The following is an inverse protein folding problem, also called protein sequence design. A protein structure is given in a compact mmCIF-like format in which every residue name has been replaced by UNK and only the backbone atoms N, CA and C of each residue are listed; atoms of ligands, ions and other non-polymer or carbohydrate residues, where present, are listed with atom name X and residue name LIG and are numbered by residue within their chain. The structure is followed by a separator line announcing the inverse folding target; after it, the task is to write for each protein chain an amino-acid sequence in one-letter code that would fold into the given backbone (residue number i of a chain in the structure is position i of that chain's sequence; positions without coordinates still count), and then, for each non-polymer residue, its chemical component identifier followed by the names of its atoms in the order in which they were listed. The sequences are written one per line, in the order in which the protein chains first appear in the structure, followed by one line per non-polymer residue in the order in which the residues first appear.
data_IF_800196232430
#
_entry.id   IF_800196232430
#
_cell.length_a   1.000
_cell.length_b   1.000
_cell.length_c   1.000
_cell.angle_alpha   90.00
_cell.angle_beta   90.00
_cell.angle_gamma   90.00
#
_symmetry.space_group_name_H-M   'P 1'
#
loop_
_entity.id
_entity.type
_entity.pdbx_description
1 polymer ?
#
# COMPACT_ATOMS: atom_id res chain seq x y z
N UNK A 1 13.91 1.65 13.02
CA UNK A 1 12.49 1.31 11.87
C UNK A 1 11.70 1.39 12.67
N UNK A 2 10.66 2.27 12.07
CA UNK A 2 8.81 2.18 13.06
C UNK A 2 8.41 1.27 12.34
N UNK A 3 7.26 0.58 12.87
CA UNK A 3 7.08 -0.41 12.50
C UNK A 3 5.49 -0.10 13.02
N UNK A 4 3.99 -0.70 12.03
CA UNK A 4 3.02 -0.67 12.58
C UNK A 4 2.23 -1.97 12.26
N UNK A 5 1.50 -2.11 13.25
CA UNK A 5 0.83 -3.83 13.44
C UNK A 5 -0.62 -3.12 12.85
N UNK A 6 -1.58 -3.80 12.21
CA UNK A 6 -2.48 -3.62 11.18
C UNK A 6 -3.04 -4.62 10.97
N UNK A 7 -4.18 -4.92 10.87
CA UNK A 7 -5.13 -5.94 10.50
C UNK A 7 -5.46 -5.65 8.93
N UNK A 8 -5.14 -6.26 8.17
CA UNK A 8 -5.33 -5.91 6.25
C UNK A 8 -5.73 -7.56 6.23
N UNK A 9 -7.06 -7.26 5.55
CA UNK A 9 -8.04 -8.28 5.06
C UNK A 9 -8.22 -9.38 6.07
N UNK A 10 -8.52 -8.94 7.33
CA UNK A 10 -8.08 -10.21 8.12
C UNK A 10 -7.39 -10.98 8.40
N UNK A 11 -6.04 -10.85 8.67
CA UNK A 11 -4.74 -11.25 9.07
C UNK A 11 -4.17 -10.19 9.95
N UNK A 12 -3.39 -10.41 10.56
CA UNK A 12 -2.54 -9.27 11.31
C UNK A 12 -0.88 -9.47 10.46
N UNK A 13 -0.87 -8.13 10.03
CA UNK A 13 0.76 -7.74 10.07
C UNK A 13 1.45 -6.84 10.63
N UNK A 14 2.38 -7.04 10.58
CA UNK A 14 3.58 -6.15 11.22
C UNK A 14 4.62 -5.41 10.10
N UNK A 15 3.97 -4.18 9.81
CA UNK A 15 4.90 -3.87 8.19
C UNK A 15 6.03 -2.52 8.85
N UNK A 16 7.24 -2.34 8.32
CA UNK A 16 7.96 -1.36 8.40
C UNK A 16 7.01 -0.08 7.37
N UNK A 17 7.64 1.16 8.57
CA UNK A 17 7.61 2.06 7.59
C UNK A 17 8.76 2.75 7.17
N UNK A 18 8.54 2.75 5.70
CA UNK A 18 9.83 3.27 5.01
C UNK A 18 9.58 4.98 4.64
N UNK A 19 10.06 5.64 5.46
CA UNK A 19 9.81 7.79 5.40
C UNK A 19 11.11 7.88 4.09
N UNK A 20 10.93 8.22 2.90
CA UNK A 20 11.70 8.35 2.19
C UNK A 20 12.31 9.94 1.95
N UNK A 21 13.49 10.23 2.55
CA UNK A 21 14.35 11.60 2.80
C UNK A 21 14.79 11.69 1.58
N UNK A 22 15.13 13.16 1.02
CA UNK A 22 15.74 13.05 -0.11
C UNK A 22 17.09 13.76 0.24
N UNK A 23 17.93 13.69 -0.06
CA UNK A 23 19.63 13.81 -0.02
C UNK A 23 19.88 14.06 1.41
N UNK A 24 19.77 13.60 2.38
CA UNK A 24 20.36 13.75 4.28
C UNK A 24 19.87 14.56 4.98
N UNK A 25 18.41 15.09 4.15
CA UNK A 25 17.15 15.84 5.04
C UNK A 25 16.48 15.02 6.08
N UNK A 26 16.21 15.92 7.39
CA UNK A 26 15.10 14.96 8.02
C UNK A 26 13.81 14.87 7.72
N UNK A 27 13.20 13.68 8.17
CA UNK A 27 11.57 13.68 7.65
C UNK A 27 10.80 14.81 7.75
N UNK A 28 9.95 15.12 6.72
CA UNK A 28 9.26 16.26 7.07
C UNK A 28 8.23 16.64 7.85
N UNK A 29 7.13 17.31 8.55
CA UNK A 29 6.30 17.58 9.06
C UNK A 29 5.10 16.40 8.70
N UNK A 30 4.98 17.31 7.67
CA UNK A 30 4.21 16.02 6.91
C UNK A 30 3.95 14.86 6.51
N UNK A 31 5.24 14.27 6.37
CA UNK A 31 5.31 12.99 6.41
C UNK A 31 5.21 12.39 8.12
N UNK A 32 5.57 12.82 9.09
CA UNK A 32 5.63 12.78 10.36
C UNK A 32 3.92 13.00 10.30
N UNK A 33 3.15 13.49 10.36
CA UNK A 33 1.72 13.59 10.20
C UNK A 33 1.09 12.90 9.33
N UNK A 34 1.62 12.24 7.93
CA UNK A 34 0.85 11.34 7.27
C UNK A 34 1.09 9.95 8.44
N UNK A 35 2.40 9.09 8.77
CA UNK A 35 2.27 8.28 9.17
C UNK A 35 1.63 8.15 10.97
N UNK A 36 1.06 9.20 11.56
CA UNK A 36 0.35 9.39 12.15
C UNK A 36 -1.34 9.15 11.99
N UNK A 37 -1.29 9.80 11.13
CA UNK A 37 -2.84 9.74 10.56
C UNK A 37 -2.83 8.87 9.96
N UNK A 38 -2.19 7.95 9.39
CA UNK A 38 -2.58 6.66 8.71
C UNK A 38 -2.62 5.72 9.49
N UNK A 39 -1.72 5.45 11.15
CA UNK A 39 -1.70 4.43 12.04
C UNK A 39 -3.01 4.94 12.77
N UNK A 40 -3.86 6.14 12.72
CA UNK A 40 -4.93 6.04 13.64
C UNK A 40 -6.75 5.48 12.25
N UNK A 41 -5.79 5.20 10.92
CA UNK A 41 -6.64 5.05 10.28
C UNK A 41 -6.48 4.03 9.25
N UNK A 42 -6.37 2.56 9.92
CA UNK A 42 -5.63 1.81 9.21
C UNK A 42 -6.97 0.74 9.11
N UNK A 43 -8.16 1.44 9.08
CA UNK A 43 -8.88 0.60 8.36
C UNK A 43 -9.06 0.79 6.50
N UNK A 44 -8.61 1.85 6.43
CA UNK A 44 -8.58 2.46 4.99
C UNK A 44 -8.33 0.89 4.25
N UNK A 45 -7.09 0.54 4.88
CA UNK A 45 -6.72 -0.87 4.17
C UNK A 45 -7.70 -2.05 3.51
N UNK A 46 -8.45 -1.90 4.70
CA UNK A 46 -9.41 -2.64 4.44
C UNK A 46 -10.68 -2.16 3.64
N UNK A 47 -11.10 -1.29 3.81
CA UNK A 47 -11.80 -0.32 2.35
C UNK A 47 -11.08 -0.40 1.20
N UNK A 48 -9.71 -0.02 1.26
CA UNK A 48 -9.56 -0.59 -0.19
C UNK A 48 -9.57 -2.24 -1.10
N UNK A 49 -9.84 -3.11 -0.48
CA UNK A 49 -10.14 -3.97 -0.85
C UNK A 49 -10.81 -4.56 -1.96
N UNK A 50 -11.96 -4.16 -1.99
CA UNK A 50 -12.80 -4.32 -3.49
C UNK A 50 -11.96 -3.36 -4.70
N UNK A 51 -10.93 -2.64 -4.48
CA UNK A 51 -10.15 -1.44 -5.31
C UNK A 51 -8.89 -2.88 -5.76
N UNK A 52 -8.25 -3.00 -4.99
CA UNK A 52 -7.31 -4.08 -5.28
C UNK A 52 -7.29 -5.59 -5.17
N UNK A 53 -8.62 -6.16 -5.70
CA UNK A 53 -9.48 -7.15 -6.16
C UNK A 53 -9.30 -6.68 -7.41
N UNK A 54 -10.63 -5.24 -7.69
CA UNK A 54 -10.33 -5.40 -9.16
C UNK A 54 -9.09 -5.26 -9.86
N UNK A 55 -8.13 -4.68 -9.19
CA UNK A 55 -7.03 -4.23 -10.13
C UNK A 55 -6.21 -5.46 -10.50
N UNK A 56 -6.33 -6.32 -9.42
CA UNK A 56 -4.78 -7.54 -9.84
C UNK A 56 -6.35 -8.86 -10.59
N UNK A 57 -7.62 -8.55 -10.74
CA UNK A 57 -7.93 -9.21 -11.88
C UNK A 57 -8.48 -8.53 -13.09
N UNK A 58 -8.04 -7.35 -13.30
CA UNK A 58 -7.48 -6.82 -14.35
C UNK A 58 -6.42 -6.80 -15.00
N UNK A 59 -5.41 -6.72 -14.30
CA UNK A 59 -3.71 -7.26 -14.78
C UNK A 59 -2.93 -8.12 -13.91
N UNK A 60 -3.98 -9.02 -13.95
CA UNK A 60 -3.28 -10.71 -14.47
C UNK A 60 -4.17 -11.26 -14.19
N UNK A 61 -5.12 -11.92 -13.67
CA UNK A 61 -6.16 -12.93 -12.88
C UNK A 61 -6.48 -13.21 -14.29
N UNK A 62 -7.20 -12.17 -15.21
CA UNK A 62 -8.04 -12.53 -16.17
C UNK A 62 -7.55 -13.10 -17.24
N UNK A 63 -6.15 -12.41 -17.64
CA UNK A 63 -5.43 -13.30 -18.87
C UNK A 63 -5.10 -14.35 -18.22
N UNK A 64 -5.20 -14.98 -16.98
CA UNK A 64 -4.58 -16.15 -16.48
C UNK A 64 -5.85 -17.37 -15.90
N UNK A 65 -6.76 -16.55 -16.69
CA UNK A 65 -8.32 -17.63 -16.63
C UNK A 65 -8.97 -17.91 -15.28
N UNK A 66 -8.89 -16.64 -14.78
CA UNK A 66 -8.90 -16.40 -13.07
C UNK A 66 -10.59 -15.49 -13.15
N UNK A 67 -11.37 -15.62 -12.66
CA UNK A 67 -12.58 -14.50 -12.56
C UNK A 67 -13.00 -14.32 -11.39
N UNK A 68 -12.58 -14.85 -10.12
CA UNK A 68 -13.38 -14.93 -8.81
C UNK A 68 -11.91 -14.93 -8.06
N UNK A 69 -11.63 -13.88 -6.91
CA UNK A 69 -10.36 -14.16 -5.94
C UNK A 69 -11.01 -14.68 -4.74
N UNK A 70 -11.02 -15.47 -4.23
CA UNK A 70 -11.27 -16.37 -2.94
C UNK A 70 -10.50 -15.91 -2.23
N UNK A 71 -9.08 -15.90 -2.16
CA UNK A 71 -8.27 -15.39 -1.52
C UNK A 71 -6.98 -14.67 -1.88
N UNK A 72 -7.42 -13.36 -1.37
CA UNK A 72 -6.15 -12.40 -1.82
C UNK A 72 -5.10 -12.49 -1.62
N UNK A 73 -4.55 -13.50 -0.53
CA UNK A 73 -2.96 -13.83 -0.11
C UNK A 73 -2.15 -14.34 -0.52
N UNK A 74 -2.95 -15.23 -1.99
CA UNK A 74 -2.56 -15.99 -3.25
C UNK A 74 -2.26 -14.93 -4.23
N UNK A 75 -2.12 -13.73 -4.44
CA UNK A 75 -1.72 -13.31 -5.14
C UNK A 75 -0.83 -11.61 -4.77
N UNK A 76 -1.54 -10.98 -3.32
CA UNK A 76 -0.74 -10.07 -2.56
C UNK A 76 -0.92 -10.08 -1.45
N UNK A 77 0.74 -9.71 -1.20
CA UNK A 77 1.05 -10.02 0.05
C UNK A 77 1.84 -8.68 0.35
N UNK A 78 0.85 -7.51 1.37
CA UNK A 78 1.70 -6.51 2.25
C UNK A 78 3.12 -6.70 2.41
N UNK A 79 4.02 -5.48 2.65
CA UNK A 79 5.27 -5.96 2.57
C UNK A 79 5.77 -4.64 3.57
N UNK A 80 5.41 -3.79 2.97
CA UNK A 80 6.30 -2.40 3.74
C UNK A 80 4.90 -1.08 3.38
N UNK A 81 5.58 -0.08 4.29
CA UNK A 81 4.41 1.16 4.27
C UNK A 81 5.41 2.29 3.11
N UNK A 82 5.53 3.04 2.42
CA UNK A 82 5.97 3.87 1.94
C UNK A 82 5.68 5.23 1.95
N UNK A 83 6.32 6.17 2.49
CA UNK A 83 6.04 7.62 2.82
C UNK A 83 6.68 8.36 1.89
N UNK A 84 6.41 8.83 0.81
CA UNK A 84 7.07 10.16 -0.12
C UNK A 84 7.40 11.20 0.46
N UNK A 85 8.14 11.81 0.16
CA UNK A 85 8.52 13.14 0.39
C UNK A 85 8.16 14.19 -0.45
N UNK A 86 6.62 14.80 -0.24
CA UNK A 86 5.38 15.19 -1.01
C UNK A 86 4.94 16.32 -0.57
N UNK A 87 3.86 17.20 -0.72
CA UNK A 87 3.09 18.38 0.27
C UNK A 87 1.52 17.61 0.56
N UNK A 88 1.52 17.06 0.40
CA UNK A 88 0.06 16.33 0.72
C UNK A 88 0.94 15.02 1.82
N UNK A 89 -0.18 14.74 2.35
CA UNK A 89 -0.09 13.50 3.48
C UNK A 89 -0.80 12.27 2.88
N UNK A 90 1.01 11.51 2.01
CA UNK A 90 0.63 10.22 1.18
C UNK A 90 1.17 9.17 1.96
N UNK A 91 0.85 8.38 1.96
CA UNK A 91 1.11 6.75 2.38
C UNK A 91 0.59 6.21 1.69
N UNK A 92 1.59 4.74 0.97
CA UNK A 92 1.58 3.62 0.16
C UNK A 92 1.67 2.15 0.78
N UNK A 93 0.78 1.42 0.76
CA UNK A 93 1.05 -0.14 1.17
C UNK A 93 1.77 -0.62 0.12
N UNK A 94 2.76 -1.16 0.03
CA UNK A 94 3.89 -1.91 -0.93
C UNK A 94 3.56 -3.21 -0.98
N UNK A 95 3.01 -3.83 -1.45
CA UNK A 95 2.53 -5.31 -1.82
C UNK A 95 3.62 -5.93 -2.51
N UNK A 96 3.85 -7.13 -2.55
CA UNK A 96 4.20 -7.94 -3.78
C UNK A 96 2.91 -8.63 -4.05
N UNK A 97 3.19 -8.52 -5.61
CA UNK A 97 1.98 -9.15 -6.68
C UNK A 97 2.73 -10.28 -7.63
N UNK A 98 2.30 -11.13 -7.13
CA UNK A 98 2.40 -12.80 -7.48
C UNK A 98 2.77 -12.62 -9.21
N UNK A 99 2.57 -12.18 -10.20
CA UNK A 99 2.05 -12.14 -11.71
C UNK A 99 2.92 -10.56 -12.32
N UNK A 100 3.30 -10.05 -11.53
CA UNK A 100 3.75 -8.90 -11.32
C UNK A 100 4.99 -8.71 -10.40
N UNK A 101 6.17 -9.32 -10.20
CA UNK A 101 6.96 -9.05 -8.77
C UNK A 101 8.28 -8.25 -8.85
N UNK A 102 8.47 -8.07 -10.65
CA UNK A 102 9.50 -6.97 -10.68
C UNK A 102 8.54 -5.29 -10.45
N UNK A 103 7.15 -4.94 -10.78
CA UNK A 103 7.06 -4.03 -10.59
C UNK A 103 5.80 -3.78 -9.24
N UNK A 104 5.84 -4.75 -8.80
CA UNK A 104 4.47 -5.05 -7.57
C UNK A 104 3.71 -4.48 -7.68
N UNK A 105 2.76 -4.26 -6.33
CA UNK A 105 1.36 -3.14 -6.04
C UNK A 105 1.46 -2.58 -4.92
N UNK A 106 1.09 -1.23 -5.25
CA UNK A 106 1.11 -0.03 -4.36
C UNK A 106 -0.31 0.43 -4.46
N UNK A 107 -0.66 0.54 -2.69
CA UNK A 107 -2.39 0.81 -2.62
C UNK A 107 -2.08 2.74 -2.00
N UNK A 108 -2.32 3.48 -2.63
CA UNK A 108 -1.72 4.85 -2.33
C UNK A 108 -2.97 5.13 -1.44
N UNK A 109 -2.85 6.40 -0.61
CA UNK A 109 -3.59 7.03 -0.09
C UNK A 109 -3.16 8.22 0.25
N UNK A 110 -3.95 9.40 0.13
CA UNK A 110 -3.81 10.69 0.22
C UNK A 110 -4.87 11.08 1.07
N UNK A 111 -4.44 11.95 2.40
CA UNK A 111 -5.30 12.87 3.15
C UNK A 111 -6.52 11.75 3.75
N UNK A 112 -5.40 10.94 4.18
CA UNK A 112 -6.43 9.85 4.64
C UNK A 112 -7.49 8.97 3.97
N UNK A 113 -7.42 8.86 2.74
CA UNK A 113 -8.65 8.41 2.03
C UNK A 113 -7.57 7.60 0.78
N UNK A 114 -8.33 6.85 0.22
CA UNK A 114 -8.33 6.18 -0.78
C UNK A 114 -7.87 6.61 -2.46
N UNK A 115 -6.97 6.14 -2.72
CA UNK A 115 -6.40 7.70 -3.68
C UNK A 115 -6.88 6.65 -4.98
N UNK A 116 -5.18 5.48 -4.90
CA UNK A 116 -5.94 5.10 -6.26
C UNK A 116 -5.13 3.25 -5.61
N UNK A 117 -5.01 2.42 -6.89
CA UNK A 117 -3.67 1.20 -6.82
C UNK A 117 -3.04 1.37 -8.12
N UNK A 118 -1.97 0.80 -7.59
CA UNK A 118 -1.52 0.13 -9.27
C UNK A 118 0.15 -0.34 -8.99
N UNK A 119 1.11 -0.22 -9.91
CA UNK A 119 2.57 -0.49 -9.38
C UNK A 119 3.21 0.41 -8.49
N UNK A 120 4.41 -0.35 -7.82
CA UNK A 120 5.41 0.50 -6.93
C UNK A 120 5.72 1.94 -7.33
N UNK A 121 6.42 1.88 -8.71
CA UNK A 121 6.26 3.02 -9.19
C UNK A 121 5.66 4.17 -8.71
N UNK A 122 4.23 4.41 -8.81
CA UNK A 122 3.60 5.60 -8.64
C UNK A 122 3.89 6.22 -7.25
N UNK A 123 4.80 5.58 -6.88
CA UNK A 123 5.13 6.46 -5.26
C UNK A 123 6.33 6.73 -5.15
N UNK A 124 7.18 7.59 -6.05
CA UNK A 124 8.52 7.96 -6.15
C UNK A 124 8.51 9.43 -6.21
#
# INVERSE_FOLDING_TARGET
MSKIKAEIWGREFELPIIVKKFSGEDSTETQKEAVERFKNNLQLINAAKPEVVKYILENGLKDNGITVVDNIFKYVIPKTISVPQVKERVVAVMCDFKFDMENGLAIVFENEKFKEVGYQDLVL
#
